data_IF_103490366372
#
_entry.id   IF_103490366372
#
_cell.length_a   1.000
_cell.length_b   1.000
_cell.length_c   1.000
_cell.angle_alpha   90.00
_cell.angle_beta   90.00
_cell.angle_gamma   90.00
#
_symmetry.space_group_name_H-M   'P 1'
#
loop_
_entity.id
_entity.type
_entity.pdbx_description
1 polymer ?
#
# COMPACT_ATOMS: atom_id res chain seq x y z
N UNK A 1 -8.70 -26.67 32.13
CA UNK A 1 -7.58 -26.29 32.05
C UNK A 1 -7.31 -25.79 30.34
N UNK A 2 -7.40 -24.60 30.55
CA UNK A 2 -7.47 -24.22 29.14
C UNK A 2 -5.81 -23.73 28.87
N UNK A 3 -5.35 -24.59 27.72
CA UNK A 3 -3.89 -24.44 26.87
C UNK A 3 -4.11 -23.21 25.89
N UNK A 4 -3.26 -22.52 26.84
CA UNK A 4 -2.53 -20.89 25.35
C UNK A 4 -1.26 -20.89 24.99
N UNK A 5 -1.06 -20.77 24.09
CA UNK A 5 0.35 -20.92 22.86
C UNK A 5 0.52 -19.12 23.69
N UNK A 6 -0.02 -18.41 24.02
CA UNK A 6 0.49 -17.03 24.63
C UNK A 6 1.60 -16.74 25.09
N UNK A 7 2.50 -17.52 26.13
CA UNK A 7 3.46 -17.30 26.84
C UNK A 7 4.43 -17.87 26.14
N UNK A 8 4.78 -18.78 24.59
CA UNK A 8 5.08 -18.80 24.24
C UNK A 8 5.65 -17.86 22.95
N UNK A 9 4.44 -17.48 22.92
CA UNK A 9 4.49 -15.89 21.43
C UNK A 9 5.60 -15.05 22.62
N UNK A 10 4.95 -14.45 23.35
CA UNK A 10 5.58 -13.85 24.67
C UNK A 10 7.42 -14.16 24.25
N UNK A 11 7.48 -14.94 24.74
CA UNK A 11 9.18 -15.61 24.69
C UNK A 11 9.72 -15.40 23.37
N UNK A 12 9.15 -15.67 22.22
CA UNK A 12 9.98 -15.11 21.01
C UNK A 12 9.41 -13.88 20.61
N UNK A 13 8.81 -13.14 21.17
CA UNK A 13 8.81 -11.78 20.83
C UNK A 13 9.97 -10.65 21.23
N UNK A 14 10.12 -11.67 22.96
CA UNK A 14 10.82 -10.37 23.52
C UNK A 14 12.47 -10.85 23.34
N UNK A 15 12.38 -12.75 22.65
CA UNK A 15 13.89 -12.96 21.96
C UNK A 15 14.35 -12.80 20.88
N UNK A 16 13.38 -11.57 20.30
CA UNK A 16 13.55 -11.57 18.63
C UNK A 16 14.96 -10.55 18.11
N UNK A 17 15.36 -11.13 17.45
CA UNK A 17 16.81 -9.87 16.46
C UNK A 17 16.54 -8.79 15.88
N UNK A 18 16.33 -7.64 16.45
CA UNK A 18 16.16 -6.22 15.76
C UNK A 18 17.36 -5.93 14.98
N UNK A 19 17.73 -7.06 14.05
CA UNK A 19 18.74 -6.99 12.98
C UNK A 19 18.64 -5.48 12.18
N UNK A 20 17.68 -5.05 11.98
CA UNK A 20 17.23 -3.76 11.10
C UNK A 20 16.89 -2.35 12.30
N UNK A 21 16.93 -2.70 13.40
CA UNK A 21 16.76 -1.66 14.36
C UNK A 21 17.46 -0.31 13.67
N UNK A 22 16.72 0.52 13.30
CA UNK A 22 17.66 2.00 13.38
C UNK A 22 18.63 2.35 14.74
N UNK A 23 20.12 2.61 13.67
CA UNK A 23 20.68 2.94 14.96
C UNK A 23 21.90 4.67 14.10
N UNK A 24 21.67 4.59 12.73
CA UNK A 24 22.62 5.24 11.82
C UNK A 24 22.85 6.78 12.42
N UNK A 25 24.21 7.20 12.44
CA UNK A 25 24.46 8.25 13.05
C UNK A 25 24.97 9.73 11.84
N UNK A 26 25.19 8.74 10.81
CA UNK A 26 26.09 9.71 9.95
C UNK A 26 25.09 9.37 8.44
N UNK A 27 24.81 9.87 7.72
CA UNK A 27 23.76 10.13 6.44
C UNK A 27 23.99 9.06 5.33
N UNK A 28 25.49 8.59 5.31
CA UNK A 28 26.02 7.33 4.99
C UNK A 28 25.38 6.19 5.37
N UNK A 29 24.69 5.92 6.88
CA UNK A 29 24.67 4.70 7.46
C UNK A 29 23.12 4.95 7.45
N UNK A 30 22.58 6.29 7.42
CA UNK A 30 21.06 6.32 6.96
C UNK A 30 20.62 5.51 5.69
N UNK A 31 21.83 5.69 4.82
CA UNK A 31 21.23 5.49 3.36
C UNK A 31 21.45 4.32 3.29
N UNK A 32 22.73 3.26 3.65
CA UNK A 32 22.63 2.01 3.48
C UNK A 32 21.44 1.18 4.62
N UNK A 33 21.48 1.75 6.08
CA UNK A 33 20.06 1.06 6.50
C UNK A 33 19.14 1.00 5.59
N UNK A 34 18.49 1.71 5.28
CA UNK A 34 17.06 2.23 4.38
C UNK A 34 17.20 1.24 3.41
N UNK A 35 18.43 0.95 2.26
CA UNK A 35 18.47 0.06 1.35
C UNK A 35 18.67 -1.22 1.75
N UNK A 36 19.10 -1.72 2.92
CA UNK A 36 18.91 -2.71 3.27
C UNK A 36 17.47 -3.07 4.17
N UNK A 37 16.44 -2.65 4.58
CA UNK A 37 15.70 -2.55 4.88
C UNK A 37 14.78 -2.62 4.29
N UNK A 38 14.60 -1.59 2.82
CA UNK A 38 13.83 -2.41 1.58
C UNK A 38 14.44 -3.66 1.30
N UNK A 39 15.67 -3.76 1.04
CA UNK A 39 16.03 -5.17 0.17
C UNK A 39 14.94 -6.05 0.91
N UNK A 40 14.88 -5.86 2.67
CA UNK A 40 15.01 -7.25 2.86
C UNK A 40 13.12 -7.55 3.21
N UNK A 41 12.44 -6.20 3.58
CA UNK A 41 10.84 -5.83 2.95
C UNK A 41 10.31 -6.55 1.31
N UNK A 42 11.11 -6.09 0.54
CA UNK A 42 10.85 -6.70 -0.32
C UNK A 42 10.71 -8.21 -0.45
N UNK A 43 11.95 -8.77 0.07
CA UNK A 43 12.37 -10.18 0.14
C UNK A 43 10.40 -10.65 1.20
N UNK A 44 10.06 -9.94 2.32
CA UNK A 44 9.39 -10.82 3.19
C UNK A 44 8.37 -10.55 2.73
N UNK A 45 7.77 -9.70 2.20
CA UNK A 45 6.78 -9.25 1.34
C UNK A 45 6.20 -9.97 -0.29
N UNK A 46 7.40 -10.70 -0.41
CA UNK A 46 7.59 -11.66 -1.80
C UNK A 46 7.49 -10.44 -3.01
N UNK A 47 7.16 -8.95 -3.22
CA UNK A 47 7.92 -8.20 -3.73
C UNK A 47 8.73 -8.66 -4.60
N UNK A 48 10.04 -9.12 -4.59
CA UNK A 48 10.79 -9.47 -5.46
C UNK A 48 10.62 -10.40 -6.63
N UNK A 49 9.37 -10.89 -6.66
CA UNK A 49 8.57 -12.39 -7.36
C UNK A 49 7.48 -11.62 -7.93
N UNK A 50 7.20 -10.17 -7.72
CA UNK A 50 5.99 -9.41 -9.02
C UNK A 50 6.88 -9.50 -10.44
N UNK A 51 5.43 -9.50 -10.87
CA UNK A 51 6.25 -9.31 -11.99
C UNK A 51 5.49 -7.95 -13.33
N UNK A 52 6.58 -7.73 -13.36
CA UNK A 52 5.57 -5.79 -13.64
C UNK A 52 4.90 -5.95 -15.52
N UNK A 53 3.89 -5.74 -15.13
CA UNK A 53 2.91 -5.64 -16.70
C UNK A 53 2.34 -4.03 -16.45
N UNK A 54 1.92 -3.33 -17.75
CA UNK A 54 1.30 -2.65 -17.58
C UNK A 54 -0.15 -2.55 -17.16
N UNK A 55 -0.39 -1.08 -16.52
CA UNK A 55 -1.89 -1.05 -15.31
C UNK A 55 -3.19 -1.32 -16.32
N UNK A 56 -3.15 -1.50 -17.71
CA UNK A 56 -4.38 -1.72 -18.65
C UNK A 56 -5.75 -1.09 -17.77
N UNK A 57 -5.88 0.09 -17.56
CA UNK A 57 -6.92 0.31 -16.30
C UNK A 57 -8.27 0.41 -17.07
N UNK A 58 -9.10 -0.62 -16.78
CA UNK A 58 -10.45 0.00 -17.61
C UNK A 58 -11.69 0.21 -16.51
N UNK A 59 -12.07 1.14 -16.86
CA UNK A 59 -13.70 1.82 -16.23
C UNK A 59 -14.50 0.69 -16.47
N UNK A 60 -15.09 0.51 -15.51
CA UNK A 60 -16.10 -0.24 -15.45
C UNK A 60 -17.66 0.43 -15.21
N UNK A 61 -18.33 1.19 -14.27
CA UNK A 61 -19.24 1.72 -14.18
C UNK A 61 -19.21 3.34 -13.24
N UNK A 62 -19.99 3.89 -13.20
CA UNK A 62 -20.19 5.21 -12.07
C UNK A 62 -21.29 4.77 -10.99
N UNK A 63 -20.61 5.11 -10.17
CA UNK A 63 -22.25 5.20 -8.80
C UNK A 63 -22.02 6.33 -8.02
N UNK A 64 -23.11 6.84 -7.57
CA UNK A 64 -23.65 8.11 -7.05
C UNK A 64 -23.24 7.91 -5.35
N UNK A 65 -22.14 8.25 -4.52
CA UNK A 65 -21.93 8.35 -3.03
C UNK A 65 -22.43 9.31 -2.48
N UNK A 66 -23.51 9.49 -1.99
CA UNK A 66 -23.97 11.39 -1.24
C UNK A 66 -23.81 12.12 -2.11
N UNK A 67 -22.82 12.82 -1.37
CA UNK A 67 -22.41 14.41 -2.62
C UNK A 67 -21.03 13.55 -3.71
N UNK A 68 -20.50 12.50 -3.42
CA UNK A 68 -19.39 12.22 -4.45
C UNK A 68 -19.49 11.20 -5.80
N UNK A 69 -19.04 11.56 -6.87
CA UNK A 69 -18.89 10.68 -8.08
C UNK A 69 -17.97 9.72 -7.61
N UNK A 70 -18.31 8.08 -7.52
CA UNK A 70 -17.45 6.77 -7.36
C UNK A 70 -17.28 6.49 -8.94
N UNK A 71 -16.53 6.16 -9.26
CA UNK A 71 -15.88 5.73 -10.48
C UNK A 71 -15.51 4.28 -10.12
N UNK A 72 -15.91 3.31 -10.78
CA UNK A 72 -15.25 1.71 -10.29
C UNK A 72 -14.30 1.19 -11.59
N UNK A 73 -13.08 1.23 -11.27
CA UNK A 73 -12.00 1.06 -12.05
C UNK A 73 -11.52 -0.66 -11.70
N UNK A 74 -10.79 -1.08 -12.62
CA UNK A 74 -9.45 -2.30 -12.58
C UNK A 74 -8.83 -2.04 -12.99
N UNK A 75 -7.23 -2.27 -12.55
CA UNK A 75 -6.03 -1.93 -12.96
C UNK A 75 -5.35 -3.44 -12.79
N UNK A 76 -4.71 -3.99 -13.83
CA UNK A 76 -3.66 -4.91 -13.34
C UNK A 76 -2.28 -4.52 -12.70
N UNK A 77 -2.33 -5.21 -11.90
CA UNK A 77 -1.11 -5.49 -10.76
C UNK A 77 0.30 -6.28 -11.55
N UNK A 78 -0.41 -7.58 -11.69
CA UNK A 78 0.36 -8.36 -12.20
C UNK A 78 0.13 -9.12 -13.73
N UNK A 79 0.40 -9.71 -14.79
CA UNK A 79 -0.23 -9.94 -15.86
C UNK A 79 -1.07 -10.77 -16.29
N UNK A 80 -1.49 -11.53 -14.54
CA UNK A 80 -2.46 -12.56 -14.66
C UNK A 80 -3.37 -11.92 -13.47
N UNK A 81 -2.83 -10.67 -13.18
CA UNK A 81 -3.48 -10.47 -11.36
C UNK A 81 -4.31 -9.02 -11.66
N UNK A 82 -5.59 -9.26 -11.40
CA UNK A 82 -6.38 -7.53 -11.54
C UNK A 82 -6.87 -7.22 -10.18
N UNK A 83 -6.67 -5.77 -10.09
CA UNK A 83 -7.19 -5.21 -8.64
C UNK A 83 -8.47 -3.76 -8.97
N UNK A 84 -9.22 -4.28 -8.40
CA UNK A 84 -10.44 -3.51 -8.03
C UNK A 84 -10.41 -1.97 -7.68
N UNK A 85 -10.99 -0.95 -8.16
CA UNK A 85 -10.18 0.12 -6.87
C UNK A 85 -11.52 1.07 -7.39
N UNK A 86 -12.11 2.32 -6.36
CA UNK A 86 -13.00 3.20 -6.29
C UNK A 86 -11.93 4.67 -6.74
N UNK A 87 -12.16 5.19 -7.94
CA UNK A 87 -11.39 6.68 -7.78
C UNK A 87 -13.10 7.50 -6.82
N UNK A 88 -13.35 8.22 -6.31
CA UNK A 88 -13.90 8.97 -5.51
C UNK A 88 -13.57 10.51 -6.17
N UNK A 89 -14.15 11.25 -6.67
CA UNK A 89 -14.38 12.44 -6.85
C UNK A 89 -15.94 13.28 -6.47
N UNK A 90 -15.63 14.37 -5.98
CA UNK A 90 -16.68 15.64 -5.63
C UNK A 90 -17.83 15.38 -7.21
N UNK A 91 -18.46 15.57 -7.35
CA UNK A 91 -19.25 16.09 -8.49
C UNK A 91 -19.05 17.24 -9.75
N UNK A 92 -18.41 17.53 -10.43
CA UNK A 92 -18.15 18.37 -10.84
C UNK A 92 -18.88 19.48 -11.51
N UNK A 93 -20.15 19.88 -11.10
CA UNK A 93 -20.97 20.67 -10.98
C UNK A 93 -20.15 21.86 -10.61
N UNK A 94 -19.71 22.27 -9.99
CA UNK A 94 -18.52 23.84 -9.36
C UNK A 94 -17.62 23.91 -10.65
N UNK A 95 -18.05 25.22 -11.47
CA UNK A 95 -17.31 25.72 -12.42
C UNK A 95 -15.91 25.83 -12.28
N UNK A 96 -15.16 26.22 -11.10
CA UNK A 96 -13.70 26.37 -10.41
C UNK A 96 -13.27 25.08 -10.42
N UNK A 97 -13.99 23.30 -10.33
CA UNK A 97 -13.09 22.67 -10.32
C UNK A 97 -11.79 21.95 -11.35
N UNK A 98 -12.17 22.15 -12.49
CA UNK A 98 -11.18 22.12 -13.64
C UNK A 98 -9.71 22.84 -13.59
N UNK A 99 -9.87 23.80 -12.79
CA UNK A 99 -8.57 25.17 -12.74
C UNK A 99 -7.99 24.61 -11.64
N UNK A 100 -7.81 24.03 -10.37
CA UNK A 100 -7.02 23.75 -9.54
C UNK A 100 -6.90 22.14 -9.39
N UNK A 101 -5.29 22.29 -8.90
CA UNK A 101 -4.43 21.08 -8.80
C UNK A 101 -5.25 20.05 -7.53
N UNK A 102 -5.79 19.21 -7.59
CA UNK A 102 -6.05 18.31 -6.21
C UNK A 102 -4.89 17.63 -5.57
N UNK A 103 -5.16 17.57 -4.31
CA UNK A 103 -4.39 16.62 -4.11
C UNK A 103 -5.00 14.90 -4.40
N UNK A 104 -4.40 13.94 -4.56
CA UNK A 104 -4.63 12.33 -4.44
C UNK A 104 -4.34 11.83 -3.41
N UNK A 105 -5.50 11.31 -2.35
CA UNK A 105 -5.27 10.31 -1.46
C UNK A 105 -5.80 8.98 -1.84
N UNK A 106 -4.66 8.53 -1.43
CA UNK A 106 -4.64 6.37 -1.73
C UNK A 106 -4.67 5.96 -0.28
N UNK A 107 -6.23 5.21 -0.70
CA UNK A 107 -6.70 4.84 1.11
C UNK A 107 -6.68 3.21 1.08
N UNK A 108 -5.04 2.45 0.90
CA UNK A 108 -5.32 1.06 0.76
C UNK A 108 -6.31 0.21 1.63
N UNK A 109 -6.81 -0.45 1.46
CA UNK A 109 -7.62 -1.75 2.23
C UNK A 109 -6.79 -2.25 2.96
N UNK A 110 -7.40 -2.42 4.39
CA UNK A 110 -6.34 -3.33 5.93
C UNK A 110 -7.09 -4.98 5.60
#
# INVERSE_FOLDING_TARGET
MYYTTLETYKKKYQNRSLTHAYSAKTKGEHEAWKKSLRDRLREITGMNKCVYCEPDAQYLRTDRVNDLIAEYWVIKTEPEIEMPFYLLRPDQQKPDFEKKKHPILIVPHG
#
